data_IF_908288205959
#
_entry.id   IF_908288205959
#
_cell.length_a   1.000
_cell.length_b   1.000
_cell.length_c   1.000
_cell.angle_alpha   90.00
_cell.angle_beta   90.00
_cell.angle_gamma   90.00
#
_symmetry.space_group_name_H-M   'P 1'
#
loop_
_entity.id
_entity.type
_entity.pdbx_description
1 polymer ?
#
# COMPACT_ATOMS: atom_id res chain seq x y z
N UNK A 1 -21.13 22.94 -1.24
CA UNK A 1 -20.58 21.93 -1.55
C UNK A 1 -20.37 20.56 -0.02
N UNK A 2 -20.18 21.10 1.06
CA UNK A 2 -20.14 19.88 2.39
C UNK A 2 -21.29 19.30 2.00
N UNK A 3 -22.31 19.71 1.34
CA UNK A 3 -23.92 18.59 1.58
C UNK A 3 -23.79 17.67 0.25
N UNK A 4 -22.77 17.98 -1.11
CA UNK A 4 -21.95 16.94 -1.61
C UNK A 4 -21.29 16.18 -1.50
N UNK A 5 -20.33 16.43 -0.21
CA UNK A 5 -19.49 15.65 0.29
C UNK A 5 -20.30 14.51 1.16
N UNK A 6 -21.03 14.80 2.04
CA UNK A 6 -21.55 14.08 2.98
C UNK A 6 -22.85 13.34 2.01
N UNK A 7 -23.32 13.50 0.85
CA UNK A 7 -23.56 12.59 0.25
C UNK A 7 -22.70 11.48 -0.59
N UNK A 8 -21.90 11.94 -1.24
CA UNK A 8 -20.67 11.12 -1.42
C UNK A 8 -20.06 10.54 -0.23
N UNK A 9 -19.86 10.51 1.48
CA UNK A 9 -19.50 9.82 1.81
C UNK A 9 -20.30 8.79 2.21
N UNK A 10 -22.39 9.45 2.65
CA UNK A 10 -22.96 8.41 2.52
C UNK A 10 -23.59 7.31 1.30
N UNK A 11 -22.90 7.41 0.09
CA UNK A 11 -23.23 6.66 -1.28
C UNK A 11 -22.80 5.12 -0.91
N UNK A 12 -23.80 4.47 -0.97
CA UNK A 12 -23.65 2.86 -0.90
C UNK A 12 -22.98 2.21 -2.01
N UNK A 13 -21.52 2.56 -2.54
CA UNK A 13 -20.87 1.93 -3.57
C UNK A 13 -20.72 0.70 -3.34
N UNK A 14 -21.05 -0.39 -2.47
CA UNK A 14 -20.73 -1.37 -2.27
C UNK A 14 -22.43 -2.21 -3.11
N UNK A 15 -23.63 -1.40 -3.12
CA UNK A 15 -24.81 -2.43 -3.48
C UNK A 15 -24.96 -1.69 -4.42
N UNK A 16 -23.49 -0.35 -5.57
CA UNK A 16 -24.12 -0.52 -6.77
C UNK A 16 -23.33 -1.36 -8.01
N UNK A 17 -24.05 -1.71 -8.59
CA UNK A 17 -23.75 -3.14 -9.54
C UNK A 17 -22.49 -2.06 -10.77
N UNK A 18 -22.91 -1.12 -10.93
CA UNK A 18 -22.64 -0.44 -12.37
C UNK A 18 -21.37 0.31 -12.06
N UNK A 19 -20.90 0.66 -10.86
CA UNK A 19 -19.95 1.15 -10.34
C UNK A 19 -19.15 -0.12 -9.70
N UNK A 20 -19.47 -1.55 -9.63
CA UNK A 20 -19.07 -2.91 -9.07
C UNK A 20 -18.08 -3.25 -10.43
N UNK A 21 -18.82 -3.48 -12.06
CA UNK A 21 -18.51 -3.94 -12.70
C UNK A 21 -17.58 -3.10 -13.41
N UNK A 22 -17.86 -1.70 -13.45
CA UNK A 22 -16.52 -1.00 -13.75
C UNK A 22 -15.38 -1.00 -12.92
N UNK A 23 -15.51 -0.99 -11.43
CA UNK A 23 -14.22 -1.37 -10.74
C UNK A 23 -13.52 -2.85 -10.98
N UNK A 24 -14.49 -3.75 -10.97
CA UNK A 24 -14.15 -5.23 -11.91
C UNK A 24 -13.11 -5.34 -13.05
N UNK A 25 -13.39 -4.37 -14.13
CA UNK A 25 -12.71 -4.09 -15.01
C UNK A 25 -11.22 -3.18 -14.69
N UNK A 26 -11.33 -2.73 -14.18
CA UNK A 26 -9.87 -1.39 -13.10
C UNK A 26 -9.30 -2.29 -12.36
N UNK A 27 -9.46 -2.95 -11.67
CA UNK A 27 -8.81 -3.45 -10.19
C UNK A 27 -9.04 -4.79 -10.06
N UNK A 28 -10.00 -5.68 -11.02
CA UNK A 28 -9.70 -6.78 -11.03
C UNK A 28 -10.93 -7.53 -9.89
N UNK A 29 -11.71 -8.67 -10.19
CA UNK A 29 -12.41 -9.91 -8.97
C UNK A 29 -12.25 -9.58 -7.69
N UNK A 30 -10.85 -9.62 -7.02
CA UNK A 30 -10.71 -9.99 -5.65
C UNK A 30 -10.99 -8.55 -4.92
N UNK A 31 -10.32 -7.77 -5.39
CA UNK A 31 -10.63 -5.93 -4.90
C UNK A 31 -12.87 -6.16 -5.12
N UNK A 32 -13.28 -6.59 -5.91
CA UNK A 32 -14.56 -6.23 -5.67
C UNK A 32 -15.43 -6.93 -4.75
N UNK A 33 -14.71 -8.76 -4.52
CA UNK A 33 -15.11 -9.52 -3.48
C UNK A 33 -14.78 -8.83 -1.94
N UNK A 34 -13.31 -8.48 -1.74
CA UNK A 34 -12.79 -7.97 -0.59
C UNK A 34 -14.15 -6.42 -0.34
N UNK A 35 -14.23 -5.84 -1.41
CA UNK A 35 -15.28 -4.62 -0.90
C UNK A 35 -16.33 -4.84 -0.50
N UNK A 36 -16.74 -5.78 -1.27
CA UNK A 36 -18.60 -6.21 -0.69
C UNK A 36 -18.51 -6.97 0.11
N UNK A 37 -17.46 -7.58 0.90
CA UNK A 37 -17.61 -8.43 1.95
C UNK A 37 -17.33 -7.55 3.03
N UNK A 38 -17.12 -6.29 3.02
CA UNK A 38 -16.57 -5.86 3.95
C UNK A 38 -15.72 -5.86 5.36
N UNK A 39 -14.99 -6.57 4.10
CA UNK A 39 -13.52 -7.07 5.18
C UNK A 39 -12.67 -5.88 5.75
N UNK A 40 -11.54 -5.95 6.48
CA UNK A 40 -10.54 -5.25 6.60
C UNK A 40 -9.87 -4.65 5.45
N UNK A 41 -10.25 -3.38 4.59
CA UNK A 41 -9.70 -2.67 3.68
C UNK A 41 -8.48 -2.49 3.96
N UNK A 42 -7.07 -2.48 3.37
CA UNK A 42 -5.76 -1.76 3.25
C UNK A 42 -6.03 -0.35 2.70
N UNK A 43 -5.25 0.18 4.24
CA UNK A 43 -5.24 1.92 3.58
C UNK A 43 -4.88 1.91 2.29
N UNK A 44 -4.00 1.01 1.63
CA UNK A 44 -3.51 1.61 0.54
C UNK A 44 -4.59 1.11 -0.52
N UNK A 45 -5.59 0.33 -0.53
CA UNK A 45 -6.81 -0.01 -1.14
C UNK A 45 -8.02 1.33 -0.76
N UNK A 46 -7.60 1.52 -0.46
CA UNK A 46 -9.17 2.73 0.37
C UNK A 46 -8.22 4.02 -0.46
N UNK A 47 -7.67 4.38 -0.48
CA UNK A 47 -6.48 4.98 -1.56
C UNK A 47 -6.40 5.20 -2.96
N UNK A 48 -6.76 3.68 -3.16
CA UNK A 48 -7.10 3.29 -4.65
C UNK A 48 -8.29 3.39 -5.08
N UNK A 49 -8.92 2.77 -4.41
CA UNK A 49 -10.43 3.35 -4.92
C UNK A 49 -11.49 4.73 -4.62
N UNK A 50 -10.85 5.71 -4.10
CA UNK A 50 -11.15 6.75 -3.97
C UNK A 50 -11.43 7.45 -5.50
N UNK A 51 -10.14 7.64 -6.04
CA UNK A 51 -10.72 7.69 -7.70
C UNK A 51 -11.86 7.44 -8.02
N UNK A 52 -11.78 6.22 -8.21
CA UNK A 52 -12.56 5.46 -9.26
C UNK A 52 -14.34 5.68 -8.64
N UNK A 53 -14.27 6.07 -6.86
CA UNK A 53 -15.38 6.45 -6.65
C UNK A 53 -15.82 7.52 -6.75
N UNK A 54 -15.06 8.93 -6.64
CA UNK A 54 -15.07 10.30 -7.21
C UNK A 54 -15.44 10.45 -8.45
N UNK A 55 -15.20 9.66 -9.89
CA UNK A 55 -15.01 9.47 -11.06
C UNK A 55 -16.62 9.21 -10.93
N UNK A 56 -16.46 7.85 -10.22
CA UNK A 56 -18.37 7.27 -10.83
C UNK A 56 -19.38 8.72 -10.08
N UNK A 57 -19.09 9.03 -8.84
CA UNK A 57 -20.26 9.50 -8.44
C UNK A 57 -20.04 11.33 -9.09
N UNK A 58 -19.17 12.02 -9.53
CA UNK A 58 -18.64 12.97 -10.19
C UNK A 58 -19.73 12.85 -11.46
N UNK A 59 -19.32 12.21 -12.27
CA UNK A 59 -20.20 11.35 -13.37
C UNK A 59 -22.15 11.87 -13.46
N UNK A 60 -22.27 10.74 -12.10
CA UNK A 60 -23.34 10.92 -11.98
C UNK A 60 -24.64 12.06 -11.48
N UNK A 61 -23.69 12.77 -10.72
CA UNK A 61 -24.72 13.79 -9.75
C UNK A 61 -24.16 15.27 -10.83
N UNK A 62 -23.18 15.38 -11.79
CA UNK A 62 -22.50 15.85 -13.04
C UNK A 62 -22.20 17.51 -11.63
N UNK A 63 -21.17 16.87 -10.82
CA UNK A 63 -20.10 17.38 -9.64
C UNK A 63 -18.93 17.24 -9.71
N UNK A 64 -18.33 18.14 -9.24
CA UNK A 64 -16.38 18.41 -9.24
C UNK A 64 -16.03 17.92 -7.84
N UNK A 65 -16.01 17.12 -7.40
CA UNK A 65 -15.13 16.92 -6.15
C UNK A 65 -14.07 16.05 -6.19
N UNK A 66 -12.91 17.10 -5.86
CA UNK A 66 -11.74 16.34 -5.64
C UNK A 66 -11.56 15.14 -4.39
N UNK A 67 -10.21 14.61 -4.38
CA UNK A 67 -9.92 14.16 -3.88
C UNK A 67 -9.54 15.05 -2.26
N UNK A 68 -8.77 15.83 -2.27
CA UNK A 68 -8.61 16.87 -1.57
C UNK A 68 -9.69 17.34 -0.46
N UNK A 69 -10.94 17.71 -1.57
CA UNK A 69 -12.14 18.22 -0.74
C UNK A 69 -12.69 17.03 0.39
N UNK A 70 -12.42 16.11 0.12
CA UNK A 70 -12.95 14.75 0.53
C UNK A 70 -12.02 14.33 2.08
N UNK A 71 -10.86 14.42 1.79
CA UNK A 71 -9.98 14.29 2.67
C UNK A 71 -9.89 15.36 3.65
N UNK A 72 -9.72 16.87 3.66
CA UNK A 72 -9.71 17.73 4.16
C UNK A 72 -11.04 17.81 5.43
N UNK A 73 -12.35 17.33 4.41
CA UNK A 73 -13.73 16.76 5.37
C UNK A 73 -13.49 16.10 5.87
N UNK A 74 -13.09 14.78 5.90
CA UNK A 74 -12.84 13.90 7.00
C UNK A 74 -11.99 14.06 7.46
N UNK A 75 -11.36 14.79 7.66
CA UNK A 75 -9.85 15.25 8.47
C UNK A 75 -10.90 15.93 9.48
N UNK A 76 -11.39 16.94 9.25
CA UNK A 76 -11.98 17.90 9.90
C UNK A 76 -13.45 17.13 10.72
N UNK A 77 -14.01 16.41 10.41
CA UNK A 77 -15.14 15.34 10.82
C UNK A 77 -14.88 14.05 11.01
N UNK A 78 -14.56 13.59 12.08
CA UNK A 78 -13.52 12.15 12.63
C UNK A 78 -15.12 11.19 12.73
N UNK A 79 -15.98 11.63 13.18
CA UNK A 79 -17.21 11.71 14.01
C UNK A 79 -17.98 10.98 13.03
N UNK A 80 -18.26 10.98 11.56
CA UNK A 80 -19.20 10.91 11.11
C UNK A 80 -19.08 9.51 10.02
N UNK A 81 -17.78 8.79 9.89
CA UNK A 81 -17.90 7.42 9.38
C UNK A 81 -18.25 6.39 10.20
N UNK A 82 -18.80 6.57 11.68
CA UNK A 82 -19.58 5.60 12.58
C UNK A 82 -20.59 5.51 13.01
N UNK A 83 -21.77 5.45 12.74
CA UNK A 83 -23.17 5.52 13.13
C UNK A 83 -23.10 4.22 14.65
N UNK A 84 -22.14 4.39 15.25
CA UNK A 84 -22.58 3.52 16.61
C UNK A 84 -21.91 4.08 17.70
N UNK A 85 -23.31 4.59 18.34
CA UNK A 85 -22.98 5.22 19.50
C UNK A 85 -22.32 4.13 20.93
N UNK A 86 -21.23 4.58 21.31
CA UNK A 86 -20.44 3.14 22.31
C UNK A 86 -21.29 3.52 23.41
N UNK A 87 -21.64 3.17 24.47
CA UNK A 87 -22.00 3.20 25.51
C UNK A 87 -20.72 3.91 26.14
N UNK A 88 -21.34 4.79 27.18
CA UNK A 88 -20.41 6.09 27.71
C UNK A 88 -19.93 5.19 28.82
N UNK A 89 -18.85 4.43 28.85
CA UNK A 89 -17.57 3.94 29.47
C UNK A 89 -17.17 4.99 29.66
N UNK A 90 -16.05 5.80 30.69
CA UNK A 90 -15.42 6.69 30.70
C UNK A 90 -13.85 6.35 30.68
N UNK A 91 -13.77 6.58 29.08
CA UNK A 91 -12.44 6.11 28.02
C UNK A 91 -11.64 6.82 29.27
N UNK A 92 -10.61 6.63 30.20
CA UNK A 92 -9.45 7.75 30.39
C UNK A 92 -9.02 8.08 29.28
N UNK A 93 -8.82 9.14 29.15
CA UNK A 93 -7.91 9.97 28.15
C UNK A 93 -6.46 9.72 27.40
N UNK A 94 -6.04 8.09 28.08
CA UNK A 94 -4.64 7.92 27.37
C UNK A 94 -5.11 6.97 26.54
N UNK A 95 -5.79 6.10 26.46
CA UNK A 95 -5.80 5.27 25.68
C UNK A 95 -5.71 5.06 23.73
N UNK A 96 -6.62 6.39 23.78
CA UNK A 96 -7.04 6.79 21.96
C UNK A 96 -5.63 8.32 21.70
N UNK A 97 -4.83 8.51 22.56
CA UNK A 97 -3.67 9.10 22.08
C UNK A 97 -2.57 8.38 21.18
N UNK A 98 -2.89 9.82 20.01
CA UNK A 98 -1.69 9.89 19.19
C UNK A 98 -0.37 10.38 20.04
N UNK A 99 0.79 9.25 20.20
CA UNK A 99 1.92 10.14 20.65
C UNK A 99 3.00 10.54 19.34
N UNK A 100 3.52 11.45 19.25
CA UNK A 100 3.83 11.89 18.45
C UNK A 100 5.78 11.32 18.25
N UNK A 101 6.70 11.22 17.24
CA UNK A 101 7.55 10.56 17.17
C UNK A 101 8.67 10.57 18.31
N UNK A 102 8.84 12.04 18.62
CA UNK A 102 9.82 12.73 19.39
C UNK A 102 8.76 12.50 20.99
N UNK A 103 7.92 12.38 21.11
CA UNK A 103 7.09 12.13 22.05
C UNK A 103 7.26 10.17 22.34
N UNK A 104 7.29 9.55 21.91
CA UNK A 104 7.11 8.26 21.93
C UNK A 104 8.89 8.04 22.30
N UNK A 105 9.94 8.73 21.73
CA UNK A 105 11.28 8.89 21.94
C UNK A 105 11.51 8.97 23.26
N UNK A 106 10.76 9.90 23.87
CA UNK A 106 11.54 10.75 25.55
C UNK A 106 10.39 9.49 26.78
N UNK A 107 9.78 9.20 26.26
CA UNK A 107 8.96 8.08 26.93
C UNK A 107 9.85 6.64 27.13
N UNK A 108 10.33 6.48 25.76
CA UNK A 108 11.32 5.25 26.09
C UNK A 108 12.60 5.89 26.82
N UNK A 109 13.40 7.06 26.25
CA UNK A 109 14.57 6.92 27.29
C UNK A 109 14.47 7.61 28.58
N UNK A 110 13.36 7.57 29.22
CA UNK A 110 12.81 8.44 30.27
C UNK A 110 12.46 6.73 31.12
N UNK A 111 12.46 5.74 30.38
CA UNK A 111 11.67 4.38 31.25
C UNK A 111 10.55 4.78 31.25
N UNK A 112 9.41 5.61 31.02
CA UNK A 112 7.71 5.70 31.34
C UNK A 112 7.26 4.86 29.89
N UNK A 113 7.40 3.85 29.73
CA UNK A 113 7.01 3.26 28.31
C UNK A 113 5.74 2.79 29.16
N UNK A 114 4.85 2.75 30.35
CA UNK A 114 3.64 2.82 30.47
C UNK A 114 2.54 3.99 30.46
N UNK A 115 3.06 4.83 29.83
CA UNK A 115 2.52 6.07 29.41
C UNK A 115 2.13 5.46 27.86
N UNK A 116 2.91 4.76 27.26
CA UNK A 116 3.13 4.15 25.83
C UNK A 116 1.46 3.41 25.67
N UNK A 117 0.60 4.28 24.51
CA UNK A 117 -0.65 3.62 24.78
C UNK A 117 -0.21 1.93 24.14
N UNK A 118 -1.30 1.28 23.87
CA UNK A 118 -1.42 -0.30 23.76
C UNK A 118 0.24 -0.95 24.06
N UNK A 119 0.77 -0.61 25.60
CA UNK A 119 2.05 -1.40 26.29
C UNK A 119 1.46 -2.52 26.95
N UNK A 120 2.03 -3.81 26.09
CA UNK A 120 1.68 -4.70 26.59
C UNK A 120 2.74 -5.40 26.99
N UNK A 121 2.59 -5.93 28.52
CA UNK A 121 4.07 -6.76 29.09
C UNK A 121 3.82 -8.25 28.89
N UNK A 122 4.67 -8.65 27.97
CA UNK A 122 5.37 -9.90 27.92
C UNK A 122 5.88 -10.86 28.86
N UNK A 123 4.27 -11.64 29.90
CA UNK A 123 5.01 -12.24 30.79
C UNK A 123 6.03 -13.25 29.81
N UNK A 124 7.04 -13.96 30.63
CA UNK A 124 7.90 -14.70 30.14
C UNK A 124 9.35 -14.68 29.86
N UNK A 125 9.68 -13.28 29.37
CA UNK A 125 10.72 -12.33 28.87
C UNK A 125 10.96 -13.18 27.33
N UNK A 126 11.37 -12.35 26.70
CA UNK A 126 11.62 -12.81 25.40
C UNK A 126 12.50 -13.72 25.68
N UNK A 127 12.32 -15.06 25.23
CA UNK A 127 13.60 -16.50 25.29
C UNK A 127 14.30 -16.04 23.68
N UNK A 128 15.58 -15.06 24.24
CA UNK A 128 16.30 -14.79 23.79
C UNK A 128 17.01 -16.23 23.50
N UNK A 129 16.45 -17.34 22.21
CA UNK A 129 17.18 -18.23 21.74
C UNK A 129 18.03 -18.29 20.96
N UNK A 130 19.48 -17.95 22.02
CA UNK A 130 20.64 -17.89 21.87
C UNK A 130 21.32 -18.26 20.15
N UNK A 131 20.92 -17.79 19.72
CA UNK A 131 21.36 -17.94 18.34
C UNK A 131 22.89 -18.25 17.86
N UNK A 132 23.17 -19.44 18.32
CA UNK A 132 24.39 -19.83 19.08
C UNK A 132 25.28 -19.55 17.45
N UNK A 133 26.12 -18.71 17.55
CA UNK A 133 27.07 -18.29 16.22
C UNK A 133 28.35 -19.02 16.76
N UNK A 134 27.99 -20.54 16.21
CA UNK A 134 29.15 -21.26 15.95
C UNK A 134 30.02 -20.29 14.95
N UNK A 135 31.71 -20.59 15.47
CA UNK A 135 32.76 -19.86 14.68
C UNK A 135 33.14 -20.40 13.78
N UNK A 136 32.85 -19.46 12.81
CA UNK A 136 33.78 -19.89 11.36
C UNK A 136 34.73 -20.84 11.45
N UNK A 137 34.95 -22.05 11.14
CA UNK A 137 35.86 -22.57 11.04
C UNK A 137 37.08 -22.34 10.05
N UNK A 138 38.32 -21.70 9.86
CA UNK A 138 38.59 -21.69 9.02
C UNK A 138 39.58 -22.90 8.63
N UNK A 139 39.23 -23.35 7.28
CA UNK A 139 39.69 -24.36 7.25
C UNK A 139 40.82 -24.16 5.95
N UNK A 140 42.05 -23.50 6.95
CA UNK A 140 43.55 -23.98 6.49
C UNK A 140 43.42 -25.72 6.42
N UNK A 141 44.08 -25.99 5.21
CA UNK A 141 44.21 -27.48 5.01
C UNK A 141 43.35 -28.13 4.43
N UNK A 142 43.97 -28.21 2.72
CA UNK A 142 42.92 -28.89 2.25
C UNK A 142 44.04 -28.82 0.18
N UNK A 143 45.78 -28.43 0.77
CA UNK A 143 46.96 -28.67 -0.58
C UNK A 143 47.32 -30.38 -0.50
N UNK A 144 46.00 -31.10 -0.87
CA UNK A 144 46.88 -32.02 -2.52
C UNK A 144 46.05 -32.57 -3.34
N UNK A 145 46.77 -32.09 -4.49
CA UNK A 145 46.73 -32.43 -5.65
C UNK A 145 45.01 -32.82 -6.56
N UNK A 146 45.22 -32.30 -7.13
CA UNK A 146 44.63 -32.21 -8.70
C UNK A 146 44.97 -31.75 -9.92
N UNK A 147 45.91 -31.95 -10.69
CA UNK A 147 46.40 -31.40 -11.71
C UNK A 147 45.48 -31.90 -12.90
N UNK A 148 44.38 -30.58 -13.18
CA UNK A 148 44.02 -30.82 -14.95
C UNK A 148 43.49 -29.29 -14.99
N UNK A 149 44.15 -28.73 -15.97
CA UNK A 149 44.05 -27.76 -17.20
C UNK A 149 42.81 -27.65 -17.54
N UNK A 150 41.69 -27.29 -17.48
CA UNK A 150 40.41 -26.92 -18.39
C UNK A 150 39.68 -25.81 -18.01
N UNK A 151 40.09 -25.43 -19.08
CA UNK A 151 39.76 -23.66 -19.74
C UNK A 151 38.20 -24.02 -19.40
N UNK A 152 37.72 -22.75 -18.53
CA UNK A 152 36.46 -22.52 -18.41
C UNK A 152 35.87 -21.75 -19.81
N UNK A 153 35.19 -22.54 -20.73
CA UNK A 153 34.44 -22.17 -21.93
C UNK A 153 33.65 -20.92 -21.51
N UNK A 154 33.21 -19.49 -22.20
CA UNK A 154 32.38 -18.59 -21.59
C UNK A 154 31.32 -18.79 -21.96
N UNK A 155 30.16 -19.08 -21.04
CA UNK A 155 29.10 -19.29 -21.17
C UNK A 155 28.14 -18.58 -21.74
N UNK A 156 27.69 -18.88 -22.86
CA UNK A 156 26.80 -18.43 -24.42
C UNK A 156 25.41 -18.46 -24.13
N UNK A 157 25.21 -17.20 -22.44
CA UNK A 157 23.51 -16.99 -22.84
C UNK A 157 23.20 -15.88 -22.94
N UNK A 158 22.57 -15.88 -23.51
CA UNK A 158 21.76 -14.26 -24.40
C UNK A 158 21.21 -13.76 -23.02
N UNK A 159 21.60 -12.92 -23.06
CA UNK A 159 20.94 -11.45 -22.04
C UNK A 159 19.57 -11.40 -22.62
N UNK A 160 18.87 -11.75 -21.71
CA UNK A 160 16.98 -11.63 -22.03
C UNK A 160 17.19 -10.53 -20.99
N UNK A 161 17.00 -8.69 -22.49
CA UNK A 161 16.91 -7.87 -21.86
C UNK A 161 15.25 -7.77 -21.32
N UNK A 162 15.40 -6.61 -20.15
CA UNK A 162 14.12 -6.61 -19.56
C UNK A 162 13.17 -5.57 -20.02
N UNK A 163 11.62 -5.88 -20.62
CA UNK A 163 10.86 -5.60 -21.26
C UNK A 163 10.61 -3.85 -21.59
N UNK A 164 10.91 -3.41 -20.47
CA UNK A 164 11.36 -2.16 -20.29
C UNK A 164 12.30 -1.18 -20.94
N UNK A 165 13.14 -1.71 -21.96
CA UNK A 165 14.51 -0.94 -22.24
C UNK A 165 13.43 -0.72 -23.77
N UNK A 166 12.46 -1.28 -23.97
CA UNK A 166 12.13 -0.75 -25.53
C UNK A 166 11.41 0.16 -25.97
N UNK A 167 11.45 1.18 -24.94
CA UNK A 167 10.37 2.14 -25.90
C UNK A 167 11.66 3.10 -26.36
N UNK A 168 12.70 3.41 -26.52
CA UNK A 168 13.64 4.46 -27.03
C UNK A 168 13.90 4.10 -28.65
N UNK A 169 13.81 3.04 -29.61
CA UNK A 169 14.10 3.09 -30.86
C UNK A 169 12.76 2.86 -31.91
N UNK A 170 12.20 4.10 -31.51
CA UNK A 170 10.70 4.33 -32.94
C UNK A 170 10.55 5.78 -33.20
N UNK A 171 11.81 6.29 -33.70
CA UNK A 171 11.62 7.60 -33.97
C UNK A 171 12.77 7.61 -35.15
N UNK A 172 12.88 7.95 -36.08
CA UNK A 172 13.40 8.02 -37.64
C UNK A 172 12.95 7.45 -38.11
N UNK A 173 11.55 7.73 -38.98
CA UNK A 173 11.63 8.95 -40.63
C UNK A 173 11.35 7.39 -41.26
N UNK A 174 9.98 7.64 -41.98
CA UNK A 174 9.58 7.42 -43.19
C UNK A 174 8.01 8.30 -43.43
N UNK A 175 8.86 9.55 -43.84
CA UNK A 175 8.02 10.55 -44.67
C UNK A 175 8.20 10.60 -46.07
N UNK A 176 7.56 10.63 -47.65
CA UNK A 176 8.22 10.44 -48.54
C UNK A 176 6.20 10.62 -49.22
N UNK A 177 5.81 11.38 -49.09
CA UNK A 177 4.01 11.66 -49.86
C UNK A 177 3.80 10.78 -51.00
N UNK A 178 3.17 9.90 -51.65
CA UNK A 178 2.35 9.77 -52.58
C UNK A 178 1.15 10.88 -52.99
N UNK A 179 0.86 11.61 -53.63
CA UNK A 179 -0.33 12.39 -54.33
C UNK A 179 -0.72 12.02 -55.69
N UNK A 180 -1.74 11.32 -55.82
CA UNK A 180 -2.16 10.84 -57.42
C UNK A 180 -2.98 12.55 -57.90
N UNK A 181 -2.26 12.78 -58.67
CA UNK A 181 -3.01 14.31 -60.05
C UNK A 181 -4.05 13.21 -61.27
N UNK A 182 -4.58 13.10 -61.16
CA UNK A 182 -6.06 13.63 -62.40
C UNK A 182 -6.32 12.51 -63.08
#
# INVERSE_FOLDING_TARGET
MENTVKEFIAYPFHEDMTFLEGLQLLLGQPVVETFQRGGPISPELEQSLLGPKLFFFNRQRNTNLTAEIVHQYTSTHPAQLNPTPPPSVPKTPDEDRQLSLAELTRLIESGQTHLIPHNHVIPDGVQVKEISLTPIKTKSDCLRGISKTDEPSPSKVPIRKKPWEAAATAASADSVTNVPAS
#
